data_IF_214660255165
#
_entry.id   IF_214660255165
#
_cell.length_a   1.000
_cell.length_b   1.000
_cell.length_c   1.000
_cell.angle_alpha   90.00
_cell.angle_beta   90.00
_cell.angle_gamma   90.00
#
_symmetry.space_group_name_H-M   'P 1'
#
loop_
_entity.id
_entity.type
_entity.pdbx_description
1 polymer ?
#
# COMPACT_ATOMS: atom_id res chain seq x y z
N UNK A 1 19.62 14.14 3.02
CA UNK A 1 19.13 13.11 3.34
C UNK A 1 17.48 12.97 2.91
N UNK A 2 17.25 12.39 2.04
CA UNK A 2 16.05 11.99 1.46
C UNK A 2 15.29 10.40 2.85
N UNK A 3 14.17 11.00 3.44
CA UNK A 3 13.53 9.83 4.30
C UNK A 3 13.12 8.98 3.56
N UNK A 4 13.91 7.85 3.31
CA UNK A 4 13.48 6.68 2.72
C UNK A 4 12.47 6.05 2.93
N UNK A 5 11.68 6.03 3.91
CA UNK A 5 10.07 5.37 4.56
C UNK A 5 8.97 5.03 3.32
N UNK A 6 9.58 4.21 3.26
CA UNK A 6 8.88 3.64 1.78
C UNK A 6 8.00 2.44 2.56
N UNK A 7 6.61 2.28 1.84
CA UNK A 7 5.74 0.80 2.40
C UNK A 7 6.79 -0.64 1.85
N UNK A 8 6.45 -1.44 2.72
CA UNK A 8 7.23 -2.55 2.37
C UNK A 8 6.56 -3.95 1.11
N UNK A 9 7.08 -3.68 0.38
CA UNK A 9 6.68 -5.25 -0.50
C UNK A 9 5.46 -5.93 0.20
N UNK A 10 5.42 -6.62 1.34
CA UNK A 10 4.48 -7.26 2.23
C UNK A 10 3.41 -6.71 2.39
N UNK A 11 3.69 -5.56 3.01
CA UNK A 11 2.28 -4.50 3.36
C UNK A 11 2.17 -4.22 2.76
N UNK A 12 2.54 -3.60 1.31
CA UNK A 12 1.61 -3.31 -0.25
C UNK A 12 0.83 -4.72 -0.49
N UNK A 13 1.13 -5.60 -0.56
CA UNK A 13 0.57 -6.68 -1.05
C UNK A 13 -0.94 -7.23 -0.18
N UNK A 14 -0.35 -7.01 1.25
CA UNK A 14 -1.51 -7.33 2.33
C UNK A 14 -2.41 -6.09 1.92
N UNK A 15 -1.99 -4.39 1.81
CA UNK A 15 -3.44 -3.97 1.62
C UNK A 15 -3.79 -3.57 0.16
N UNK A 16 -3.52 -4.60 -0.97
CA UNK A 16 -3.72 -4.61 -2.06
C UNK A 16 -4.78 -6.01 -1.99
N UNK A 17 -4.50 -7.09 -1.28
CA UNK A 17 -5.46 -7.86 -0.80
C UNK A 17 -7.06 -7.17 -0.32
N UNK A 18 -6.33 -5.87 0.79
CA UNK A 18 -7.89 -5.49 1.76
C UNK A 18 -8.08 -4.61 0.22
N UNK A 19 -7.87 -4.18 -0.52
CA UNK A 19 -8.91 -3.11 -1.61
C UNK A 19 -9.75 -4.10 -2.12
N UNK A 20 -9.25 -5.11 -2.41
CA UNK A 20 -9.76 -6.42 -3.37
C UNK A 20 -10.46 -7.34 -2.93
N UNK A 21 -10.66 -7.56 -1.86
CA UNK A 21 -11.67 -8.26 -0.68
C UNK A 21 -13.35 -7.55 -0.62
N UNK A 22 -14.30 -7.80 -0.65
CA UNK A 22 -15.76 -7.63 -0.61
C UNK A 22 -15.93 -7.37 0.95
N UNK A 23 -15.27 -7.92 1.37
CA UNK A 23 -15.68 -7.90 3.09
C UNK A 23 -14.96 -6.99 4.06
N UNK A 24 -14.13 -5.84 2.97
CA UNK A 24 -13.73 -4.91 3.90
C UNK A 24 -14.51 -3.46 3.81
N UNK A 25 -14.13 -2.69 4.62
CA UNK A 25 -15.10 -1.79 4.72
C UNK A 25 -14.59 -0.58 4.15
N UNK A 26 -15.09 0.83 3.96
CA UNK A 26 -14.48 2.23 3.20
C UNK A 26 -13.14 2.72 4.06
N UNK A 27 -13.08 2.41 5.31
CA UNK A 27 -12.12 2.74 6.28
C UNK A 27 -10.54 2.07 6.00
N UNK A 28 -11.16 1.06 6.01
CA UNK A 28 -10.07 -0.06 5.88
C UNK A 28 -9.18 -0.11 4.10
N UNK A 29 -10.51 0.37 3.30
CA UNK A 29 -10.03 0.35 1.74
C UNK A 29 -9.12 2.05 1.78
N UNK A 30 -9.57 2.81 2.47
CA UNK A 30 -8.88 4.32 2.28
C UNK A 30 -7.09 4.08 3.36
N UNK A 31 -7.09 3.36 4.08
CA UNK A 31 -6.04 2.97 4.87
C UNK A 31 -5.05 2.22 3.99
N UNK A 32 -5.25 0.93 3.03
CA UNK A 32 -4.92 0.43 2.03
C UNK A 32 -4.30 1.01 1.11
N UNK A 33 -5.30 1.95 0.71
CA UNK A 33 -4.85 3.10 -0.49
C UNK A 33 -3.61 4.24 -0.20
N UNK A 34 -3.86 4.64 1.10
CA UNK A 34 -2.45 5.27 1.69
C UNK A 34 -1.60 4.53 1.93
N UNK A 35 -1.59 3.12 2.52
CA UNK A 35 -0.41 2.46 2.33
C UNK A 35 0.27 2.02 0.64
N UNK A 36 -0.37 2.10 -0.66
CA UNK A 36 0.33 1.63 -1.54
C UNK A 36 0.67 3.27 -2.33
N UNK A 37 -0.22 4.17 -1.98
CA UNK A 37 0.92 5.52 -2.31
C UNK A 37 2.12 5.81 -1.81
N UNK A 38 2.52 5.21 -1.00
CA UNK A 38 3.56 5.28 0.18
C UNK A 38 4.78 4.39 -0.55
N UNK A 39 4.28 3.58 -1.26
CA UNK A 39 5.50 2.16 -2.13
C UNK A 39 5.88 2.73 -2.70
N UNK A 40 7.11 2.70 -2.87
CA UNK A 40 8.07 3.43 -4.32
C UNK A 40 7.92 2.68 -5.28
N UNK A 41 7.60 3.15 -6.45
CA UNK A 41 7.54 2.28 -7.91
C UNK A 41 8.58 1.22 -7.92
N UNK A 42 8.29 0.26 -8.36
CA UNK A 42 9.26 -0.78 -8.48
C UNK A 42 9.87 -0.23 -9.59
N UNK A 43 11.17 -0.33 -9.72
CA UNK A 43 12.34 1.30 -9.99
C UNK A 43 12.38 1.24 -11.29
N UNK A 44 12.26 2.02 -12.17
CA UNK A 44 12.72 2.22 -13.45
C UNK A 44 13.96 1.76 -13.71
N UNK A 45 14.53 0.46 -14.35
CA UNK A 45 15.39 0.53 -15.46
C UNK A 45 16.31 1.49 -15.62
#
# INVERSE_FOLDING_TARGET
MANQRKTSKEAASSASKVLKDKRTGKDSKKAAGSALSQRAPKGKK
#
